data_IF_455632174153
#
_entry.id   IF_455632174153
#
_cell.length_a   1.000
_cell.length_b   1.000
_cell.length_c   1.000
_cell.angle_alpha   90.00
_cell.angle_beta   90.00
_cell.angle_gamma   90.00
#
_symmetry.space_group_name_H-M   'P 1'
#
loop_
_entity.id
_entity.type
_entity.pdbx_description
1 polymer ?
#
# COMPACT_ATOMS: atom_id res chain seq x y z
N UNK A 1 1.50 2.71 4.96
CA UNK A 1 2.17 3.91 3.72
C UNK A 1 1.24 4.32 2.92
N UNK A 2 -0.10 3.61 2.60
CA UNK A 2 -0.82 4.18 1.53
C UNK A 2 -1.63 5.34 1.73
N UNK A 3 -2.28 5.73 2.88
CA UNK A 3 -3.19 6.55 2.90
C UNK A 3 -2.10 8.07 2.73
N UNK A 4 -1.13 8.10 3.20
CA UNK A 4 0.17 9.55 2.63
C UNK A 4 0.61 9.75 1.62
N UNK A 5 0.67 7.93 0.69
CA UNK A 5 1.13 7.94 -0.69
C UNK A 5 -0.23 8.42 -1.76
N UNK A 6 -1.03 8.07 -1.19
CA UNK A 6 -2.43 8.18 -2.13
C UNK A 6 -3.08 9.86 -1.95
N UNK A 7 -2.78 10.32 -0.29
CA UNK A 7 -2.94 11.76 -0.57
C UNK A 7 -2.02 12.70 -1.41
N UNK A 8 -1.01 12.41 -1.32
CA UNK A 8 0.13 13.12 -2.52
C UNK A 8 -0.24 12.98 -3.55
N UNK A 9 -0.27 11.58 -4.22
CA UNK A 9 -0.77 11.59 -5.59
C UNK A 9 -1.80 12.29 -5.88
N UNK A 10 -3.34 12.17 -5.05
CA UNK A 10 -4.41 12.63 -5.09
C UNK A 10 -4.33 14.28 -5.25
N UNK A 11 -3.12 15.28 -4.50
CA UNK A 11 -3.14 16.29 -4.31
C UNK A 11 -2.49 16.78 -5.98
N UNK A 12 -1.61 15.91 -6.00
CA UNK A 12 -0.96 16.01 -7.44
C UNK A 12 -1.72 16.32 -8.93
N UNK A 13 -2.53 15.31 -8.87
CA UNK A 13 -3.33 14.56 -10.15
C UNK A 13 -4.96 15.90 -9.67
N UNK A 14 -5.57 16.24 -8.75
CA UNK A 14 -6.29 17.57 -8.75
C UNK A 14 -5.21 18.32 -8.70
N UNK A 15 -4.15 18.80 -8.52
CA UNK A 15 -3.49 20.39 -8.99
C UNK A 15 -3.84 20.30 -10.51
N UNK A 16 -2.96 19.29 -11.29
CA UNK A 16 -3.25 19.49 -12.72
C UNK A 16 -4.57 19.60 -13.18
N UNK A 17 -5.29 18.45 -12.71
CA UNK A 17 -7.16 18.92 -13.58
C UNK A 17 -7.48 19.70 -13.15
N UNK A 18 -7.39 20.63 -11.77
CA UNK A 18 -7.97 21.68 -10.83
C UNK A 18 -7.55 22.82 -12.41
N UNK A 19 -5.94 22.95 -11.94
CA UNK A 19 -5.28 23.88 -13.20
C UNK A 19 -5.95 24.13 -14.53
N UNK A 20 -5.61 22.75 -15.42
CA UNK A 20 -6.55 22.49 -16.46
C UNK A 20 -7.89 23.05 -16.63
N UNK A 21 -8.41 22.56 -15.43
CA UNK A 21 -10.20 23.29 -15.52
C UNK A 21 -10.45 24.48 -15.68
N UNK A 22 -9.43 24.87 -14.30
CA UNK A 22 -9.16 26.99 -14.67
C UNK A 22 -8.75 27.55 -16.17
N UNK A 23 -8.00 27.35 -16.36
CA UNK A 23 -7.79 27.32 -17.61
C UNK A 23 -8.24 27.74 -18.52
N UNK A 24 -8.90 25.95 -19.16
CA UNK A 24 -10.02 25.78 -19.81
C UNK A 24 -11.28 26.79 -19.79
N UNK A 25 -12.05 26.52 -18.84
CA UNK A 25 -13.52 26.87 -18.47
C UNK A 25 -12.99 28.08 -17.04
N UNK A 26 -12.08 28.46 -16.74
CA UNK A 26 -12.09 29.77 -16.10
C UNK A 26 -12.15 29.92 -14.80
N UNK A 27 -12.02 30.43 -14.30
CA UNK A 27 -11.42 30.60 -12.58
C UNK A 27 -13.04 30.10 -11.95
N UNK A 28 -14.01 29.65 -12.26
CA UNK A 28 -15.68 29.31 -11.54
C UNK A 28 -16.04 30.89 -10.89
N UNK A 29 -17.43 30.98 -11.01
CA UNK A 29 -17.95 31.73 -9.30
C UNK A 29 -17.13 31.80 -8.15
N UNK A 30 -16.56 30.87 -7.76
CA UNK A 30 -16.37 31.36 -6.58
C UNK A 30 -14.85 31.06 -6.49
N UNK A 31 -14.12 31.37 -7.86
CA UNK A 31 -12.82 32.03 -7.71
C UNK A 31 -11.80 30.68 -7.83
N UNK A 32 -10.93 31.22 -8.52
CA UNK A 32 -9.70 29.86 -8.98
C UNK A 32 -9.18 28.93 -7.90
N UNK A 33 -8.65 29.59 -7.01
CA UNK A 33 -8.34 28.92 -5.45
C UNK A 33 -9.79 27.69 -4.89
N UNK A 34 -10.67 28.27 -4.77
CA UNK A 34 -12.02 27.27 -4.27
C UNK A 34 -11.88 26.15 -5.34
N UNK A 35 -11.87 26.76 -6.42
CA UNK A 35 -12.44 25.25 -7.57
C UNK A 35 -10.70 24.59 -7.84
N UNK A 36 -9.54 24.75 -7.61
CA UNK A 36 -8.43 24.21 -7.57
C UNK A 36 -8.50 23.49 -6.63
N UNK A 37 -8.42 24.44 -5.17
CA UNK A 37 -8.41 23.23 -3.67
C UNK A 37 -9.40 22.11 -4.14
N UNK A 38 -10.49 22.41 -4.30
CA UNK A 38 -12.07 21.85 -4.34
C UNK A 38 -11.43 19.86 -5.06
N UNK A 39 -10.59 20.37 -6.64
CA UNK A 39 -9.99 18.91 -7.39
C UNK A 39 -8.85 17.98 -6.40
N UNK A 40 -8.23 19.10 -5.80
CA UNK A 40 -6.99 18.71 -5.15
C UNK A 40 -7.68 17.94 -3.68
N UNK A 41 -8.52 18.59 -3.01
CA UNK A 41 -9.17 18.09 -1.77
C UNK A 41 -10.02 16.40 -2.24
N UNK A 42 -10.90 16.42 -2.86
CA UNK A 42 -11.54 15.32 -3.45
C UNK A 42 -10.85 14.26 -4.01
N UNK A 43 -9.27 14.96 -5.43
CA UNK A 43 -8.45 13.48 -5.66
C UNK A 43 -8.00 13.06 -4.24
N UNK A 44 -7.32 14.18 -3.78
CA UNK A 44 -6.82 13.32 -2.47
C UNK A 44 -7.90 12.61 -1.10
N UNK A 45 -8.90 12.78 -1.01
CA UNK A 45 -9.64 12.22 -0.12
C UNK A 45 -9.99 10.49 -0.71
N UNK A 46 -10.12 10.28 -2.09
CA UNK A 46 -10.61 9.40 -2.14
C UNK A 46 -9.22 8.57 -3.17
N UNK A 47 -8.09 8.79 -3.63
CA UNK A 47 -6.61 8.23 -3.55
C UNK A 47 -6.82 8.02 -2.19
N UNK A 48 -6.72 8.75 -0.68
CA UNK A 48 -5.81 8.20 0.51
C UNK A 48 -6.86 7.14 0.74
N UNK A 49 -8.29 7.28 0.44
CA UNK A 49 -9.10 6.48 1.37
C UNK A 49 -8.91 5.12 0.95
N UNK A 50 -8.83 4.80 -0.61
CA UNK A 50 -8.65 3.25 -1.18
C UNK A 50 -7.26 2.90 -1.07
N UNK A 51 -6.24 3.68 -1.08
CA UNK A 51 -4.61 3.73 -0.98
C UNK A 51 -4.67 3.20 0.77
N UNK A 52 -5.64 3.47 1.28
CA UNK A 52 -5.38 3.40 3.04
C UNK A 52 -6.04 2.14 3.41
N UNK A 53 -7.07 1.62 2.36
CA UNK A 53 -7.55 -0.26 2.65
C UNK A 53 -7.01 -0.76 2.23
N UNK A 54 -6.27 -0.70 0.98
CA UNK A 54 -4.88 -1.27 -0.07
C UNK A 54 -4.33 -1.62 1.74
N UNK A 55 -3.35 -0.68 1.81
CA UNK A 55 -2.17 -0.46 2.92
C UNK A 55 -2.49 -2.01 4.32
N UNK A 56 -4.15 -1.59 4.48
CA UNK A 56 -3.98 -2.29 5.73
C UNK A 56 -4.41 -3.77 5.39
N UNK A 57 -4.72 -4.17 4.06
CA UNK A 57 -4.88 -5.56 3.47
C UNK A 57 -3.52 -6.17 3.33
N UNK A 58 -2.86 -5.12 2.90
CA UNK A 58 -1.08 -5.43 2.79
C UNK A 58 -0.29 -5.64 3.82
N UNK A 59 -0.68 -5.18 4.89
CA UNK A 59 -0.37 -5.00 6.23
C UNK A 59 1.23 -4.32 5.68
N UNK A 60 1.04 -3.19 5.15
CA UNK A 60 2.16 -2.39 4.87
C UNK A 60 2.85 -1.26 5.89
N UNK A 61 2.73 -1.76 7.70
CA UNK A 61 3.12 -1.08 8.90
C UNK A 61 3.74 -1.62 9.11
N UNK A 62 4.56 -3.16 9.15
CA UNK A 62 5.40 -3.87 10.00
C UNK A 62 7.17 -3.05 9.61
N UNK A 63 7.75 -2.81 8.61
CA UNK A 63 8.92 -2.31 8.65
C UNK A 63 9.57 -0.72 8.62
N UNK A 64 10.15 -0.67 9.46
CA UNK A 64 11.19 0.76 9.85
C UNK A 64 11.43 1.07 8.75
N UNK A 65 11.44 2.94 8.26
CA UNK A 65 11.51 3.46 6.99
C UNK A 65 13.89 2.98 6.91
N UNK A 66 14.05 2.63 7.84
CA UNK A 66 15.45 2.09 7.67
C UNK A 66 15.65 0.61 7.00
N UNK A 67 14.65 -0.06 7.94
CA UNK A 67 14.56 -1.58 7.22
C UNK A 67 14.20 -1.42 5.63
N UNK A 68 13.47 -1.03 5.23
CA UNK A 68 12.77 -0.75 4.10
C UNK A 68 13.66 0.05 2.99
N UNK A 69 14.52 1.02 3.41
CA UNK A 69 15.59 1.59 2.63
C UNK A 69 16.99 0.22 2.32
N UNK A 70 17.50 -0.06 3.54
CA UNK A 70 18.15 -1.29 3.35
C UNK A 70 17.36 -2.46 2.31
N UNK A 71 16.31 -3.00 2.54
CA UNK A 71 15.60 -3.88 1.59
C UNK A 71 15.75 -3.76 0.25
N UNK A 72 15.08 -2.48 -0.44
CA UNK A 72 16.02 -1.89 -1.31
C UNK A 72 17.30 -2.07 -2.29
N UNK A 73 18.40 -1.36 -1.10
CA UNK A 73 19.23 -1.36 -1.31
C UNK A 73 20.09 -2.82 -1.81
N UNK A 74 19.54 -4.22 -1.21
CA UNK A 74 19.63 -5.78 -1.39
C UNK A 74 19.58 -6.08 -2.57
N UNK A 75 20.44 -6.80 -3.38
CA UNK A 75 19.64 -7.60 -4.96
C UNK A 75 19.19 -8.28 -4.67
N UNK A 76 17.45 -7.99 -5.99
CA UNK A 76 16.38 -8.87 -5.80
C UNK A 76 17.09 -10.21 -5.67
N UNK A 77 16.49 -10.46 -4.46
CA UNK A 77 16.43 -12.36 -4.33
C UNK A 77 15.55 -13.05 -5.33
N UNK A 78 16.41 -13.66 -6.48
CA UNK A 78 15.70 -14.31 -7.32
C UNK A 78 15.65 -15.58 -7.03
N UNK A 79 14.39 -16.08 -6.07
CA UNK A 79 13.98 -17.48 -5.52
C UNK A 79 13.95 -18.37 -6.92
N UNK A 80 14.35 -19.36 -7.16
CA UNK A 80 14.10 -20.10 -8.21
C UNK A 80 12.68 -20.64 -7.84
N UNK A 81 12.10 -21.24 -9.05
CA UNK A 81 11.11 -22.03 -8.66
C UNK A 81 10.57 -23.48 -7.86
N UNK A 82 11.84 -24.05 -8.03
CA UNK A 82 12.24 -25.17 -6.87
C UNK A 82 12.36 -24.86 -6.12
N UNK A 83 13.44 -23.95 -5.27
CA UNK A 83 13.37 -23.41 -3.92
C UNK A 83 12.32 -22.51 -3.39
N UNK A 84 11.22 -22.39 -4.27
CA UNK A 84 9.96 -21.83 -3.44
C UNK A 84 9.14 -23.24 -3.62
N UNK A 85 9.05 -23.86 -4.30
CA UNK A 85 8.43 -25.43 -3.65
C UNK A 85 8.74 -25.96 -2.62
N UNK A 86 10.62 -25.93 -2.40
CA UNK A 86 11.17 -26.75 -1.56
C UNK A 86 10.35 -25.79 0.37
N UNK A 87 10.60 -24.44 -0.11
CA UNK A 87 9.91 -23.62 1.26
C UNK A 87 8.68 -24.05 1.81
N UNK A 88 7.93 -24.06 0.71
CA UNK A 88 6.32 -24.34 1.06
C UNK A 88 6.44 -25.96 1.22
N UNK A 89 6.90 -26.70 0.84
CA UNK A 89 6.87 -28.24 1.51
C UNK A 89 7.41 -28.21 2.92
N UNK A 90 8.38 -27.58 3.21
CA UNK A 90 9.24 -27.23 4.64
C UNK A 90 8.16 -26.85 5.66
N UNK A 91 7.52 -25.45 5.29
CA UNK A 91 6.82 -24.42 6.37
C UNK A 91 5.70 -25.79 6.72
N UNK A 92 4.84 -26.30 5.76
CA UNK A 92 3.94 -27.37 5.98
C UNK A 92 4.01 -28.91 7.00
N UNK A 93 5.31 -29.20 6.61
CA UNK A 93 5.52 -29.77 7.45
C UNK A 93 5.86 -30.00 8.89
N UNK A 94 6.51 -28.46 9.38
CA UNK A 94 6.39 -27.95 10.27
C UNK A 94 5.11 -27.77 11.32
N UNK A 95 4.04 -27.27 10.14
CA UNK A 95 2.71 -27.22 10.80
C UNK A 95 2.21 -28.55 11.04
N UNK A 96 2.79 -29.41 9.96
CA UNK A 96 1.91 -30.49 10.35
C UNK A 96 2.39 -31.02 11.76
N UNK A 97 3.96 -30.94 12.20
CA UNK A 97 4.61 -31.56 13.27
C UNK A 97 3.78 -30.78 14.19
N UNK A 98 3.45 -29.29 14.55
CA UNK A 98 3.16 -28.66 15.65
C UNK A 98 1.28 -29.04 15.78
N UNK A 99 0.99 -29.51 15.07
CA UNK A 99 -0.45 -29.87 14.45
C UNK A 99 -0.85 -31.02 15.60
N UNK A 100 0.45 -31.90 15.47
CA UNK A 100 0.54 -33.42 15.89
C UNK A 100 1.03 -33.20 17.34
N UNK A 101 1.93 -32.28 17.99
CA UNK A 101 2.49 -32.11 19.11
C UNK A 101 1.04 -31.45 19.74
N UNK A 102 0.50 -30.88 19.33
CA UNK A 102 -1.13 -30.15 19.98
C UNK A 102 -1.54 -30.93 20.31
N UNK A 103 -2.29 -32.42 19.29
CA UNK A 103 -2.93 -33.37 19.80
C UNK A 103 -2.66 -34.31 20.72
N UNK A 104 -1.29 -34.38 20.77
CA UNK A 104 -0.59 -35.24 21.82
C UNK A 104 -0.64 -34.69 23.09
N UNK A 105 -0.47 -33.20 23.32
CA UNK A 105 -0.64 -32.80 24.72
C UNK A 105 -2.27 -32.58 25.18
N UNK A 106 -3.00 -32.52 24.81
CA UNK A 106 -4.42 -32.68 24.52
C UNK A 106 -5.33 -33.88 25.05
N UNK A 107 -4.19 -35.01 24.94
CA UNK A 107 -4.58 -36.57 25.21
C UNK A 107 -4.50 -36.71 26.74
N UNK A 108 -3.47 -36.40 27.40
CA UNK A 108 -2.88 -36.30 28.54
C UNK A 108 -3.59 -35.68 29.63
#
# INVERSE_FOLDING_TARGET
MGAMMGGGVGLTIGFIFGSYSILRGGAGPRGAMATLSQYMLSSAATFSFFLSIGSVIRNEELLPPSVTAQRQALPPVVHSRVEGVALMRARWAMERAKARQALEASSN
#
